data_IF_659106236972
#
_entry.id   IF_659106236972
#
_cell.length_a   1.000
_cell.length_b   1.000
_cell.length_c   1.000
_cell.angle_alpha   90.00
_cell.angle_beta   90.00
_cell.angle_gamma   90.00
#
_symmetry.space_group_name_H-M   'P 1'
#
loop_
_entity.id
_entity.type
_entity.pdbx_description
1 polymer ?
#
# COMPACT_ATOMS: atom_id res chain seq x y z
N UNK A 1 13.26 4.67 36.27
CA UNK A 1 14.46 4.89 35.17
C UNK A 1 13.68 3.93 33.96
N UNK A 2 12.98 2.88 34.20
CA UNK A 2 12.62 2.07 33.27
C UNK A 2 11.54 2.27 32.35
N UNK A 3 10.34 3.03 33.34
CA UNK A 3 8.70 3.66 31.94
C UNK A 3 9.21 4.57 31.13
N UNK A 4 10.44 5.40 31.63
CA UNK A 4 10.39 6.51 30.37
C UNK A 4 10.91 5.48 28.79
N UNK A 5 12.02 5.02 29.50
CA UNK A 5 12.59 4.35 28.21
C UNK A 5 11.41 3.17 27.06
N UNK A 6 10.52 2.16 28.08
CA UNK A 6 9.51 1.28 27.55
C UNK A 6 8.62 2.42 26.78
N UNK A 7 8.50 3.70 27.71
CA UNK A 7 7.45 4.40 26.76
C UNK A 7 7.97 4.95 25.38
N UNK A 8 9.44 5.26 25.43
CA UNK A 8 9.81 5.81 24.35
C UNK A 8 9.94 4.88 22.91
N UNK A 9 10.30 3.46 23.69
CA UNK A 9 10.33 2.52 22.14
C UNK A 9 9.04 2.50 22.02
N UNK A 10 8.47 1.97 22.94
CA UNK A 10 6.73 1.93 22.50
C UNK A 10 6.45 2.79 21.42
N UNK A 11 6.52 4.22 21.52
CA UNK A 11 6.33 5.28 20.88
C UNK A 11 6.43 5.00 19.49
N UNK A 12 8.44 4.85 19.69
CA UNK A 12 9.23 4.69 18.26
C UNK A 12 8.59 3.14 17.97
N UNK A 13 8.12 2.38 18.55
CA UNK A 13 7.60 0.94 17.58
C UNK A 13 6.80 1.42 16.75
N UNK A 14 5.59 2.22 17.38
CA UNK A 14 4.02 2.75 16.95
C UNK A 14 4.08 3.42 15.79
N UNK A 15 5.22 4.73 15.73
CA UNK A 15 5.80 5.31 14.54
C UNK A 15 6.30 4.73 13.28
N UNK A 16 7.30 3.89 13.76
CA UNK A 16 7.94 3.49 12.80
C UNK A 16 6.73 1.91 11.72
N UNK A 17 5.61 1.38 12.38
CA UNK A 17 5.12 0.47 11.58
C UNK A 17 3.62 1.90 10.81
N UNK A 18 3.36 2.92 11.78
CA UNK A 18 2.17 3.93 11.08
C UNK A 18 3.35 4.58 9.92
N UNK A 19 4.57 4.47 10.16
CA UNK A 19 5.17 4.96 8.53
C UNK A 19 5.54 4.05 7.64
N UNK A 20 5.57 2.98 7.66
CA UNK A 20 5.77 1.86 6.90
C UNK A 20 4.19 1.35 6.24
N UNK A 21 3.11 1.51 6.97
CA UNK A 21 2.02 0.66 6.84
C UNK A 21 0.99 1.78 6.24
N UNK A 22 1.00 3.19 6.65
CA UNK A 22 -0.06 4.15 6.63
C UNK A 22 0.66 5.12 5.15
N UNK A 23 -0.54 4.85 3.67
CA UNK A 23 0.02 5.86 3.21
C UNK A 23 -0.68 7.68 3.57
N UNK A 24 -0.48 8.57 3.94
CA UNK A 24 -0.95 9.89 3.90
C UNK A 24 -1.42 10.22 2.92
N UNK A 25 -2.60 10.55 2.36
CA UNK A 25 -2.70 11.03 0.84
C UNK A 25 -3.08 12.24 0.79
N UNK A 26 -3.12 13.50 0.17
CA UNK A 26 -3.79 14.76 -0.03
C UNK A 26 -5.46 14.30 -0.48
N UNK A 27 -6.27 15.87 -0.03
CA UNK A 27 -7.12 15.62 0.31
C UNK A 27 -7.90 15.31 -1.46
N UNK A 28 -6.78 15.82 -2.74
CA UNK A 28 -7.30 15.28 -4.16
C UNK A 28 -6.66 13.78 -4.10
N UNK A 29 -5.79 13.42 -3.43
CA UNK A 29 -5.74 12.17 -4.11
C UNK A 29 -5.90 11.03 -3.13
N UNK A 30 -6.83 11.49 -2.26
CA UNK A 30 -7.89 10.88 -1.36
C UNK A 30 -9.25 11.24 -2.04
N UNK A 31 -9.49 11.47 -3.02
CA UNK A 31 -10.98 12.15 -3.66
C UNK A 31 -10.38 10.78 -5.45
N UNK A 32 -9.33 11.32 -6.05
CA UNK A 32 -8.96 10.26 -6.68
C UNK A 32 -8.49 8.60 -6.51
N UNK A 33 -8.18 8.39 -5.52
CA UNK A 33 -8.45 7.11 -4.84
C UNK A 33 -10.14 6.37 -4.90
N UNK A 34 -11.02 7.42 -3.64
CA UNK A 34 -12.29 6.91 -3.64
C UNK A 34 -12.94 6.83 -4.80
N UNK A 35 -12.60 7.21 -6.21
CA UNK A 35 -13.35 7.75 -7.10
C UNK A 35 -12.78 6.18 -7.94
N UNK A 36 -11.71 6.01 -8.09
CA UNK A 36 -11.47 4.67 -8.27
C UNK A 36 -11.70 3.72 -7.92
N UNK A 37 -12.13 3.38 -6.30
CA UNK A 37 -12.37 2.32 -5.89
C UNK A 37 -14.14 2.19 -6.35
N UNK A 38 -14.72 3.48 -6.25
CA UNK A 38 -16.31 3.73 -6.65
C UNK A 38 -16.06 3.09 -7.97
N UNK A 39 -15.72 3.41 -8.97
CA UNK A 39 -16.02 3.34 -10.49
C UNK A 39 -14.39 2.94 -10.89
N UNK A 40 -13.97 1.69 -10.90
CA UNK A 40 -12.60 0.92 -11.45
C UNK A 40 -12.58 1.05 -12.81
N UNK A 41 -11.24 1.57 -13.26
CA UNK A 41 -11.09 1.84 -14.36
C UNK A 41 -10.75 0.77 -15.39
N UNK A 42 -11.33 0.73 -16.35
CA UNK A 42 -10.78 -0.91 -17.19
C UNK A 42 -9.07 -1.34 -17.26
N UNK A 43 -8.85 -2.00 -16.94
CA UNK A 43 -7.17 -2.77 -17.43
C UNK A 43 -6.27 -2.34 -18.57
N UNK A 44 -5.38 -1.62 -18.34
CA UNK A 44 -5.16 -1.20 -19.51
C UNK A 44 -3.99 -2.30 -20.32
N UNK A 45 -4.49 -1.76 -21.75
CA UNK A 45 -3.18 -3.26 -22.96
C UNK A 45 -2.10 -3.53 -22.16
N UNK A 46 -1.35 -3.39 -21.60
CA UNK A 46 0.16 -3.03 -20.87
C UNK A 46 -0.08 -4.04 -19.52
N UNK A 47 -1.39 -3.52 -18.70
CA UNK A 47 -1.47 -4.28 -17.74
C UNK A 47 -1.88 -5.83 -18.01
N UNK A 48 -2.93 -5.83 -18.99
CA UNK A 48 -3.01 -6.89 -19.34
C UNK A 48 -2.45 -8.08 -20.21
N UNK A 49 -1.36 -7.63 -21.00
CA UNK A 49 -0.54 -8.09 -21.03
C UNK A 49 0.98 -8.55 -19.82
N UNK A 50 1.27 -7.75 -18.83
CA UNK A 50 1.85 -8.51 -17.93
C UNK A 50 1.36 -9.62 -17.39
N UNK A 51 -0.42 -9.59 -16.89
CA UNK A 51 -0.91 -10.60 -16.42
C UNK A 51 -0.73 -11.78 -17.19
N UNK A 52 -1.03 -11.62 -18.38
CA UNK A 52 -0.45 -12.93 -19.38
C UNK A 52 0.71 -13.83 -19.09
N UNK A 53 1.76 -12.71 -19.13
CA UNK A 53 3.17 -13.30 -18.86
C UNK A 53 3.35 -13.43 -17.29
N UNK A 54 2.69 -13.31 -16.27
CA UNK A 54 3.29 -13.53 -14.94
C UNK A 54 2.28 -14.92 -15.27
N UNK A 55 1.11 -15.08 -15.92
CA UNK A 55 0.93 -16.36 -15.73
C UNK A 55 1.00 -17.60 -16.64
N UNK A 56 2.33 -17.30 -17.60
CA UNK A 56 2.70 -17.88 -18.48
C UNK A 56 4.16 -18.77 -17.85
N UNK A 57 4.75 -18.01 -16.80
CA UNK A 57 5.97 -17.77 -16.33
C UNK A 57 5.63 -18.55 -15.08
N UNK A 58 4.82 -18.85 -13.72
CA UNK A 58 4.15 -19.57 -13.06
C UNK A 58 3.38 -20.42 -13.31
N UNK A 59 3.12 -21.09 -14.26
CA UNK A 59 2.71 -22.39 -14.83
C UNK A 59 3.80 -23.21 -15.66
N UNK A 60 5.09 -22.69 -15.92
CA UNK A 60 5.60 -23.66 -16.52
C UNK A 60 7.09 -23.69 -15.09
N UNK A 61 6.74 -23.65 -14.13
CA UNK A 61 7.23 -24.08 -12.78
C UNK A 61 6.68 -25.50 -12.28
#
# INVERSE_FOLDING_TARGET
MTDFVVAAIQEAAQRAIEQSEVVRLSLADQECFAHALMSPPQPSKALKRAFIRRSKLLRSE
#
